data_IF_541450108579
#
_entry.id   IF_541450108579
#
_cell.length_a   1.000
_cell.length_b   1.000
_cell.length_c   1.000
_cell.angle_alpha   90.00
_cell.angle_beta   90.00
_cell.angle_gamma   90.00
#
_symmetry.space_group_name_H-M   'P 1'
#
loop_
_entity.id
_entity.type
_entity.pdbx_description
1 polymer ?
#
# COMPACT_ATOMS: atom_id res chain seq x y z
N UNK A 1 16.20 -3.56 -7.45
CA UNK A 1 14.84 -4.14 -6.61
C UNK A 1 15.01 -3.36 -4.83
N UNK A 2 16.12 -3.34 -4.42
CA UNK A 2 16.70 -3.18 -2.70
C UNK A 2 15.53 -1.73 -2.68
N UNK A 3 15.82 -0.30 -3.85
CA UNK A 3 15.16 0.96 -3.71
C UNK A 3 14.09 1.04 -4.45
N UNK A 4 13.73 0.49 -4.78
CA UNK A 4 11.84 0.11 -5.42
C UNK A 4 11.27 -0.28 -4.30
N UNK A 5 11.74 -1.47 -3.77
CA UNK A 5 10.77 -1.70 -2.49
C UNK A 5 11.09 -0.99 -1.55
N UNK A 6 11.89 0.22 -1.45
CA UNK A 6 12.26 1.03 -0.53
C UNK A 6 11.24 2.46 -0.75
N UNK A 7 10.84 2.35 -1.97
CA UNK A 7 9.28 3.15 -2.64
C UNK A 7 8.52 3.23 -2.06
N UNK A 8 7.64 2.29 -1.61
CA UNK A 8 6.52 1.92 -1.15
C UNK A 8 5.57 2.81 -0.77
N UNK A 9 6.35 4.27 0.32
CA UNK A 9 5.55 4.89 1.07
C UNK A 9 5.53 6.08 -0.06
N UNK A 10 5.62 6.34 -1.07
CA UNK A 10 6.20 7.41 -2.22
C UNK A 10 4.77 7.02 -3.08
N UNK A 11 4.37 5.70 -2.83
CA UNK A 11 3.48 5.46 -4.07
C UNK A 11 1.49 5.01 -3.44
N UNK A 12 2.10 4.92 -1.79
CA UNK A 12 1.20 4.76 -1.13
C UNK A 12 0.63 6.49 -0.85
N UNK A 13 1.20 7.15 -0.44
CA UNK A 13 1.20 8.57 -0.24
C UNK A 13 0.72 9.28 -1.61
N UNK A 14 0.91 8.80 -2.89
CA UNK A 14 0.07 9.48 -4.10
C UNK A 14 -0.96 8.58 -4.19
N UNK A 15 -1.08 7.82 -4.04
CA UNK A 15 -2.73 6.98 -4.33
C UNK A 15 -3.20 7.53 -3.46
N UNK A 16 -3.17 7.74 -1.84
CA UNK A 16 -4.09 8.30 -1.13
C UNK A 16 -4.46 9.74 -1.78
N UNK A 17 -3.64 10.16 -1.71
CA UNK A 17 -3.51 11.81 -2.21
C UNK A 17 -4.87 11.82 -3.28
N UNK A 18 -4.45 11.12 -4.23
CA UNK A 18 -5.26 11.03 -5.69
C UNK A 18 -6.58 10.38 -5.27
N UNK A 19 -6.49 9.30 -4.59
CA UNK A 19 -7.98 8.94 -4.16
C UNK A 19 -8.83 10.00 -3.18
N UNK A 20 -7.93 11.02 -2.77
CA UNK A 20 -8.73 11.94 -1.72
C UNK A 20 -9.40 12.91 -2.50
N UNK A 21 -8.57 13.39 -3.23
CA UNK A 21 -8.67 15.00 -4.19
C UNK A 21 -9.76 14.15 -5.38
N UNK A 22 -10.42 12.89 -5.63
CA UNK A 22 -10.85 12.45 -6.45
C UNK A 22 -12.50 13.29 -6.40
N UNK A 23 -12.94 13.92 -7.04
CA UNK A 23 -14.63 14.32 -6.89
C UNK A 23 -15.91 13.68 -6.07
N UNK A 24 -15.61 12.21 -6.69
CA UNK A 24 -16.21 11.04 -6.58
C UNK A 24 -15.96 9.98 -5.70
N UNK A 25 -15.00 9.78 -5.55
CA UNK A 25 -14.34 8.76 -4.23
C UNK A 25 -13.98 9.42 -3.56
N UNK A 26 -13.66 10.78 -2.61
CA UNK A 26 -12.96 11.40 -2.37
C UNK A 26 -13.03 10.84 -1.03
N UNK A 27 -14.29 10.22 -0.28
CA UNK A 27 -14.29 9.70 1.34
C UNK A 27 -13.85 8.22 1.23
N UNK A 28 -13.38 7.45 -0.13
CA UNK A 28 -12.60 5.89 -0.36
C UNK A 28 -10.88 6.51 0.12
N UNK A 29 -10.70 7.93 -0.26
CA UNK A 29 -9.65 8.74 0.49
C UNK A 29 -8.89 7.76 1.81
N UNK A 30 -9.70 8.04 2.59
CA UNK A 30 -9.96 7.74 4.24
C UNK A 30 -9.30 6.58 4.09
N UNK A 31 -9.75 5.20 3.78
CA UNK A 31 -9.76 4.04 3.57
C UNK A 31 -8.26 3.63 2.67
N UNK A 32 -7.64 4.44 1.95
CA UNK A 32 -6.11 4.46 1.42
C UNK A 32 -5.16 5.12 2.78
N UNK A 33 -5.69 6.28 3.38
CA UNK A 33 -5.13 6.49 4.70
C UNK A 33 -4.58 5.51 5.69
N UNK A 34 -5.76 5.05 5.96
CA UNK A 34 -5.73 4.07 6.84
C UNK A 34 -5.00 2.83 6.51
N UNK A 35 -5.21 2.46 5.40
CA UNK A 35 -4.20 1.28 4.32
C UNK A 35 -2.64 1.89 5.03
N UNK A 36 -2.47 3.28 4.95
CA UNK A 36 -1.09 3.63 4.98
C UNK A 36 -0.33 4.06 5.94
N UNK A 37 -1.57 3.97 7.20
CA UNK A 37 -0.54 4.21 8.54
C UNK A 37 -0.54 2.74 9.41
N UNK A 38 -1.45 1.59 8.81
CA UNK A 38 -1.00 0.19 9.10
C UNK A 38 0.35 -0.48 8.41
N UNK A 39 0.25 -0.10 7.12
CA UNK A 39 1.85 -0.37 6.40
C UNK A 39 2.62 0.33 7.21
N UNK A 40 2.76 1.38 7.73
CA UNK A 40 3.77 2.21 8.49
C UNK A 40 4.24 1.15 9.53
N UNK A 41 3.31 1.00 10.78
CA UNK A 41 3.33 0.89 11.29
C UNK A 41 3.74 -0.98 11.84
N UNK A 42 3.52 -1.81 10.41
CA UNK A 42 4.09 -3.20 10.01
C UNK A 42 5.56 -2.64 9.73
N UNK A 43 5.88 -1.77 8.90
CA UNK A 43 7.28 -2.04 8.66
C UNK A 43 8.54 -1.46 9.48
N UNK A 44 7.47 -0.24 10.60
CA UNK A 44 8.65 0.04 12.10
C UNK A 44 8.59 -1.49 13.00
N UNK A 45 8.06 -2.33 13.22
CA UNK A 45 7.85 -3.40 13.72
C UNK A 45 9.05 -4.56 13.08
N UNK A 46 8.85 -4.48 11.64
CA UNK A 46 9.79 -5.41 11.15
C UNK A 46 11.49 -4.65 11.36
N UNK A 47 11.41 -3.73 11.25
CA UNK A 47 12.59 -2.96 11.47
C UNK A 47 13.18 -2.98 12.72
N UNK A 48 12.32 -3.25 13.85
CA UNK A 48 12.65 -3.92 15.27
C UNK A 48 13.13 -5.00 15.32
N UNK A 49 12.24 -6.10 15.45
CA UNK A 49 12.58 -7.10 14.83
C UNK A 49 13.84 -7.56 14.40
N UNK A 50 14.16 -6.93 13.09
CA UNK A 50 15.76 -6.99 12.38
C UNK A 50 16.58 -6.74 13.30
N UNK A 51 16.60 -5.36 14.03
CA UNK A 51 17.89 -5.20 14.73
C UNK A 51 17.58 -5.85 15.96
N UNK A 52 16.71 -6.30 16.52
CA UNK A 52 16.91 -7.41 17.96
C UNK A 52 17.64 -8.90 17.55
N UNK A 53 17.22 -9.41 16.27
CA UNK A 53 17.44 -10.77 15.22
C UNK A 53 19.20 -10.96 15.34
N UNK A 54 19.80 -9.34 14.94
CA UNK A 54 20.77 -8.78 14.53
C UNK A 54 21.49 -8.79 16.20
N UNK A 55 20.89 -7.98 16.73
CA UNK A 55 21.74 -8.40 18.25
C UNK A 55 21.74 -9.57 19.32
N UNK A 56 20.17 -10.74 18.83
CA UNK A 56 20.18 -11.86 19.84
C UNK A 56 21.05 -12.95 19.31
N UNK A 57 22.21 -12.58 18.22
CA UNK A 57 23.37 -14.19 18.02
C UNK A 57 21.51 -14.73 16.77
N UNK A 58 20.84 -13.93 16.41
CA UNK A 58 20.02 -14.33 15.28
C UNK A 58 19.30 -15.96 15.81
N UNK A 59 18.14 -15.96 16.99
CA UNK A 59 17.65 -16.29 17.59
C UNK A 59 16.63 -16.82 16.60
N UNK A 60 16.56 -18.12 16.90
CA UNK A 60 15.18 -19.29 15.60
C UNK A 60 13.95 -18.76 15.99
N UNK A 61 13.57 -18.38 17.21
CA UNK A 61 12.32 -17.23 17.12
C UNK A 61 11.90 -16.17 16.44
N UNK A 62 12.81 -15.44 16.91
CA UNK A 62 12.63 -14.05 15.79
C UNK A 62 12.88 -14.23 14.46
N UNK A 63 13.52 -15.37 14.18
CA UNK A 63 13.78 -15.75 12.28
C UNK A 63 12.00 -15.51 12.19
N UNK A 64 11.11 -16.56 12.81
CA UNK A 64 9.91 -16.94 12.53
C UNK A 64 9.18 -15.77 12.68
N UNK A 65 9.26 -14.79 13.63
CA UNK A 65 8.32 -13.59 13.50
C UNK A 65 8.43 -12.92 12.35
N UNK A 66 10.05 -12.56 11.97
CA UNK A 66 10.24 -12.01 11.03
C UNK A 66 9.77 -12.59 9.63
N UNK A 67 9.79 -13.95 9.15
CA UNK A 67 9.19 -14.44 8.44
C UNK A 67 7.85 -14.65 8.47
N UNK A 68 6.97 -14.59 9.49
CA UNK A 68 5.49 -14.26 9.47
C UNK A 68 5.33 -12.63 8.82
N UNK A 69 6.08 -12.41 9.72
CA UNK A 69 5.70 -10.54 9.41
C UNK A 69 6.41 -10.31 8.31
N UNK A 70 6.90 -10.48 7.27
CA UNK A 70 7.05 -10.70 5.80
C UNK A 70 5.90 -11.63 5.15
N UNK A 71 5.75 -12.21 5.52
CA UNK A 71 4.31 -13.03 4.77
C UNK A 71 2.89 -11.76 4.70
N UNK A 72 2.81 -11.50 5.70
CA UNK A 72 1.66 -10.59 6.33
C UNK A 72 1.90 -9.65 5.41
N UNK A 73 2.99 -8.51 5.30
CA UNK A 73 3.26 -7.32 4.14
C UNK A 73 2.23 -8.04 3.08
N UNK A 74 2.41 -9.02 2.31
CA UNK A 74 2.30 -9.73 0.78
C UNK A 74 0.36 -9.87 1.21
N UNK A 75 0.22 -10.50 1.76
CA UNK A 75 -1.13 -11.00 1.94
C UNK A 75 -1.84 -9.46 2.18
N UNK A 76 -1.56 -8.60 3.22
CA UNK A 76 -1.93 -7.42 2.89
C UNK A 76 -1.81 -6.46 1.68
N UNK A 77 -0.99 -6.35 1.13
CA UNK A 77 -0.47 -5.72 -0.07
C UNK A 77 -1.59 -6.19 -1.09
N UNK A 78 -1.94 -7.37 -1.21
CA UNK A 78 -2.64 -8.18 -2.13
C UNK A 78 -3.78 -7.88 -1.68
N UNK A 79 -4.43 -7.89 -0.41
CA UNK A 79 -6.03 -7.13 0.24
C UNK A 79 -6.38 -5.89 0.04
N UNK A 80 -5.28 -5.13 0.31
CA UNK A 80 -5.92 -3.94 0.00
C UNK A 80 -5.64 -3.05 -1.12
N UNK A 81 -4.48 -4.03 -2.21
CA UNK A 81 -4.75 -4.16 -3.83
C UNK A 81 -6.05 -4.21 -4.42
N UNK A 82 -7.12 -5.09 -3.66
CA UNK A 82 -8.13 -5.82 -4.51
C UNK A 82 -9.57 -4.69 -3.74
N UNK A 83 -9.41 -4.50 -2.11
CA UNK A 83 -10.02 -3.64 -1.78
C UNK A 83 -10.49 -2.13 -2.79
N UNK A 84 -8.75 -1.41 -2.79
CA UNK A 84 -8.95 -0.44 -3.48
C UNK A 84 -9.53 -0.43 -4.97
N UNK A 85 -9.54 -1.54 -5.27
CA UNK A 85 -9.68 -1.78 -6.95
C UNK A 85 -11.27 -1.51 -6.67
N UNK A 86 -11.73 -3.02 -6.07
CA UNK A 86 -12.57 -3.15 -6.56
C UNK A 86 -13.96 -1.44 -5.41
N UNK A 87 -13.46 -0.73 -4.37
CA UNK A 87 -13.80 0.16 -3.92
C UNK A 87 -13.84 1.31 -4.92
N UNK A 88 -12.72 1.63 -5.46
CA UNK A 88 -12.55 2.83 -6.09
C UNK A 88 -13.80 3.04 -7.24
N UNK A 89 -13.50 1.19 -8.04
CA UNK A 89 -13.95 0.82 -9.06
C UNK A 89 -15.76 1.43 -9.46
N UNK A 90 -16.02 0.31 -8.20
CA UNK A 90 -17.68 0.76 -7.63
C UNK A 90 -17.98 2.18 -7.46
N UNK A 91 -17.67 2.88 -7.29
CA UNK A 91 -17.97 3.78 -6.77
C UNK A 91 -17.60 4.83 -7.81
N UNK A 92 -16.66 4.76 -8.83
CA UNK A 92 -16.15 5.38 -10.13
C UNK A 92 -17.48 5.32 -10.90
N UNK A 93 -18.04 3.92 -10.87
CA UNK A 93 -18.84 3.22 -12.18
C UNK A 93 -20.41 3.87 -11.68
N UNK A 94 -20.88 3.80 -10.26
CA UNK A 94 -21.66 4.44 -9.58
C UNK A 94 -22.20 5.91 -10.07
N UNK A 95 -20.78 6.59 -9.69
CA UNK A 95 -21.27 8.10 -9.76
C UNK A 95 -20.92 8.34 -11.72
N UNK A 96 -20.61 7.80 -12.57
CA UNK A 96 -20.69 7.89 -14.01
C UNK A 96 -22.13 7.19 -14.30
N UNK A 97 -22.67 6.11 -13.77
CA UNK A 97 -23.98 5.97 -14.21
C UNK A 97 -25.55 6.81 -13.75
N UNK A 98 -25.01 7.66 -12.76
CA UNK A 98 -25.85 8.64 -11.97
C UNK A 98 -26.41 10.01 -13.06
N UNK A 99 -27.56 10.65 -13.53
CA UNK A 99 -27.65 11.57 -13.80
C UNK A 99 -27.18 12.90 -13.21
N UNK A 100 -27.51 12.36 -12.17
CA UNK A 100 -26.76 13.61 -11.22
C UNK A 100 -25.68 13.76 -9.85
N UNK A 101 -24.65 12.78 -10.51
CA UNK A 101 -23.60 12.52 -9.37
C UNK A 101 -23.35 13.46 -8.50
N UNK A 102 -23.57 13.47 -7.21
CA UNK A 102 -23.44 14.24 -5.90
C UNK A 102 -21.97 14.41 -5.51
N UNK A 103 -20.93 15.07 -6.00
CA UNK A 103 -19.96 15.63 -5.80
C UNK A 103 -19.60 15.92 -4.52
N UNK A 104 -18.95 15.56 -3.22
CA UNK A 104 -19.07 16.09 -2.58
C UNK A 104 -17.49 17.47 -2.27
N UNK A 105 -17.36 16.83 -3.45
CA UNK A 105 -16.01 17.78 -3.43
C UNK A 105 -16.17 18.74 -5.04
N UNK A 106 -16.81 19.74 -4.90
CA UNK A 106 -16.31 20.41 -6.39
C UNK A 106 -15.31 21.57 -5.85
N UNK A 107 -13.93 20.93 -6.00
CA UNK A 107 -12.90 21.42 -6.11
C UNK A 107 -12.79 22.11 -7.37
N UNK A 108 -12.84 21.17 -8.43
CA UNK A 108 -12.56 21.59 -10.14
C UNK A 108 -13.59 21.71 -10.67
N UNK A 109 -13.08 22.37 -11.55
CA UNK A 109 -13.79 22.93 -12.83
C UNK A 109 -14.44 22.32 -14.10
N UNK A 110 -13.74 20.95 -14.15
CA UNK A 110 -14.13 19.49 -14.58
C UNK A 110 -14.09 18.68 -13.67
N UNK A 111 -15.02 18.25 -13.10
CA UNK A 111 -15.10 17.00 -11.99
C UNK A 111 -14.94 16.00 -12.89
N UNK A 112 -15.75 15.75 -13.84
CA UNK A 112 -15.85 14.39 -14.84
C UNK A 112 -14.48 13.77 -15.48
N UNK A 113 -13.78 15.11 -15.95
CA UNK A 113 -12.62 14.71 -16.60
C UNK A 113 -11.30 14.43 -15.38
N UNK A 114 -11.31 15.40 -14.18
CA UNK A 114 -10.33 14.79 -13.30
C UNK A 114 -10.71 13.49 -12.54
N UNK A 115 -11.41 13.37 -12.20
CA UNK A 115 -12.11 11.61 -11.95
C UNK A 115 -11.07 10.67 -12.32
N UNK A 116 -11.52 11.18 -13.86
CA UNK A 116 -10.69 9.89 -14.61
C UNK A 116 -9.56 9.49 -13.99
N UNK A 117 -8.96 11.00 -14.71
CA UNK A 117 -7.21 11.03 -14.90
C UNK A 117 -6.97 10.63 -13.24
N UNK A 118 -7.93 10.94 -12.21
CA UNK A 118 -7.36 10.94 -10.77
C UNK A 118 -7.59 9.66 -10.52
N UNK A 119 -8.28 8.92 -11.20
CA UNK A 119 -8.75 7.07 -10.73
C UNK A 119 -7.44 6.63 -11.33
N UNK A 120 -7.04 7.14 -13.07
CA UNK A 120 -6.18 6.45 -13.28
C UNK A 120 -4.59 6.50 -12.73
N UNK A 121 -4.68 8.07 -12.21
CA UNK A 121 -3.31 7.95 -11.13
C UNK A 121 -3.27 6.80 -10.18
N UNK A 122 -4.24 6.75 -9.40
CA UNK A 122 -5.00 6.11 -8.15
C UNK A 122 -4.34 4.79 -8.44
N UNK A 123 -5.15 3.74 -9.62
CA UNK A 123 -4.30 2.50 -9.97
C UNK A 123 -3.05 2.27 -10.43
N UNK A 124 -2.71 3.05 -11.13
CA UNK A 124 -1.04 3.36 -11.42
C UNK A 124 -0.52 2.80 -10.18
N UNK A 125 -0.27 3.58 -8.92
CA UNK A 125 0.39 3.84 -8.27
C UNK A 125 -0.17 2.97 -7.13
N UNK A 126 -1.29 1.84 -6.81
CA UNK A 126 -1.90 0.84 -6.34
C UNK A 126 -0.54 0.05 -6.69
N UNK A 127 -0.61 -0.50 -8.38
CA UNK A 127 -0.04 -1.36 -8.74
C UNK A 127 1.31 -0.78 -9.01
N UNK A 128 1.92 0.11 -8.44
CA UNK A 128 3.39 0.50 -7.55
C UNK A 128 3.79 0.07 -6.74
N UNK A 129 2.37 0.61 -5.82
CA UNK A 129 2.59 -0.37 -4.18
C UNK A 129 2.83 -1.59 -4.19
N UNK A 130 2.21 -2.22 -4.61
CA UNK A 130 1.60 -3.58 -4.84
C UNK A 130 2.70 -4.03 -5.17
N UNK A 131 3.45 -4.42 -6.07
CA UNK A 131 5.31 -4.50 -6.70
C UNK A 131 6.52 -4.46 -5.80
N UNK A 132 5.73 -2.82 -5.31
CA UNK A 132 7.08 -2.34 -4.44
C UNK A 132 7.09 -3.35 -2.98
N UNK A 133 5.51 -3.77 -2.00
CA UNK A 133 5.85 -4.04 -1.33
C UNK A 133 5.99 -5.72 -1.58
N UNK A 134 5.78 -6.46 -2.21
CA UNK A 134 6.25 -7.55 -2.82
C UNK A 134 8.08 -7.29 -2.79
N UNK A 135 8.44 -6.33 -3.82
CA UNK A 135 10.40 -6.91 -3.92
C UNK A 135 10.68 -5.99 -2.27
N UNK A 136 9.41 -5.46 -1.96
CA UNK A 136 10.30 -5.17 -0.16
C UNK A 136 10.24 -6.11 1.17
N UNK A 137 8.81 -7.44 1.07
CA UNK A 137 8.70 -8.74 1.53
C UNK A 137 10.09 -9.79 1.05
N UNK A 138 10.64 -9.84 -0.17
CA UNK A 138 11.71 -10.30 -1.00
C UNK A 138 12.73 -10.22 -0.08
N UNK A 139 12.99 -9.04 0.13
CA UNK A 139 14.19 -8.30 0.58
C UNK A 139 14.61 -8.78 2.09
N UNK A 140 13.18 -8.55 2.84
CA UNK A 140 13.42 -8.99 4.27
C UNK A 140 13.76 -10.35 4.35
N UNK A 141 12.65 -11.63 3.56
CA UNK A 141 13.39 -12.80 3.27
C UNK A 141 14.43 -13.30 3.06
N UNK A 142 14.78 -12.49 2.21
CA UNK A 142 16.10 -12.64 2.42
C UNK A 142 17.60 -12.27 2.81
N UNK A 143 17.18 -10.98 3.50
CA UNK A 143 18.19 -10.65 4.76
C UNK A 143 18.56 -11.92 5.83
N UNK A 144 16.92 -12.52 6.07
CA UNK A 144 16.92 -13.63 7.12
C UNK A 144 17.43 -14.69 6.67
N UNK A 145 17.21 -15.30 5.25
CA UNK A 145 17.66 -16.34 4.90
C UNK A 145 19.57 -16.47 4.58
N UNK A 146 20.08 -14.90 4.44
CA UNK A 146 21.42 -15.29 4.33
C UNK A 146 22.04 -15.07 5.78
N UNK A 147 21.57 -14.51 6.76
CA UNK A 147 22.14 -14.54 7.99
C UNK A 147 21.89 -16.36 8.96
N UNK A 148 21.36 -17.16 7.75
CA UNK A 148 21.08 -18.74 8.57
C UNK A 148 22.44 -19.24 7.90
N UNK A 149 22.86 -18.76 7.01
CA UNK A 149 23.80 -19.57 6.23
C UNK A 149 25.34 -19.17 6.88
N UNK A 150 25.67 -18.37 7.90
CA UNK A 150 26.75 -17.85 8.08
C UNK A 150 27.12 -18.29 9.76
N UNK A 151 26.13 -19.44 9.44
CA UNK A 151 26.36 -20.16 11.10
C UNK A 151 25.74 -21.56 10.18
#
# INVERSE_FOLDING_TARGET
>A
MKRFGGSWWVFALIGTASAYLNPYVGMFGLFNFVEFFILICMMINIVFRVKAFEKNRYDNRLRIEIRAAGIAIYIMAIAFFFLNLFASGVVFLLAFTDKNPATPFRIWSNPDSMSVILLLIEFVFCILLLVSLICKGITIRRLVKNHAKNF
#
